data_IF_435561960093
#
_entry.id   IF_435561960093
#
_cell.length_a   1.000
_cell.length_b   1.000
_cell.length_c   1.000
_cell.angle_alpha   90.00
_cell.angle_beta   90.00
_cell.angle_gamma   90.00
#
_symmetry.space_group_name_H-M   'P 1'
#
loop_
_entity.id
_entity.type
_entity.pdbx_description
1 polymer ?
#
# COMPACT_ATOMS: atom_id res chain seq x y z
N UNK A 1 1.01 -29.66 -41.11
CA UNK A 1 1.11 -28.52 -40.52
C UNK A 1 -0.54 -28.99 -39.72
N UNK A 2 -0.81 -29.28 -38.47
CA UNK A 2 -1.65 -29.62 -37.31
C UNK A 2 -2.21 -27.89 -36.63
N UNK A 3 -3.65 -27.72 -37.34
CA UNK A 3 -3.39 -26.71 -36.45
C UNK A 3 -4.43 -26.88 -35.10
N UNK A 4 -3.36 -26.60 -33.77
CA UNK A 4 -3.71 -26.45 -32.71
C UNK A 4 -5.10 -26.53 -32.11
N UNK A 5 -5.85 -27.11 -31.69
CA UNK A 5 -7.42 -27.21 -31.21
C UNK A 5 -8.13 -25.51 -30.39
N UNK A 6 -6.73 -25.67 -30.08
CA UNK A 6 -6.83 -24.22 -28.77
C UNK A 6 -7.19 -23.02 -29.64
N UNK A 7 -7.03 -22.91 -31.31
CA UNK A 7 -7.35 -21.93 -31.61
C UNK A 7 -8.88 -21.38 -32.52
N UNK A 8 -9.36 -22.79 -32.41
CA UNK A 8 -10.68 -22.71 -32.58
C UNK A 8 -11.74 -22.33 -31.52
N UNK A 9 -11.55 -22.73 -30.45
CA UNK A 9 -11.97 -22.54 -29.27
C UNK A 9 -12.06 -20.85 -28.66
N UNK A 10 -10.59 -20.45 -28.90
CA UNK A 10 -10.82 -18.95 -28.87
C UNK A 10 -11.33 -18.01 -29.70
N UNK A 11 -11.82 -18.68 -31.09
CA UNK A 11 -12.43 -17.73 -32.09
C UNK A 11 -13.86 -17.60 -31.34
N UNK A 12 -14.19 -18.94 -31.11
CA UNK A 12 -15.76 -19.50 -30.96
C UNK A 12 -16.47 -18.29 -29.67
N UNK A 13 -15.71 -18.11 -28.68
CA UNK A 13 -15.70 -17.61 -27.53
C UNK A 13 -16.59 -16.35 -26.91
N UNK A 14 -15.75 -15.68 -28.47
CA UNK A 14 -15.65 -14.50 -28.78
C UNK A 14 -16.57 -13.66 -29.99
N UNK A 15 -17.49 -14.76 -30.47
CA UNK A 15 -18.43 -14.29 -31.90
C UNK A 15 -19.59 -14.80 -31.03
N UNK A 16 -19.76 -15.70 -29.74
CA UNK A 16 -20.88 -15.61 -29.29
C UNK A 16 -21.69 -14.84 -28.05
N UNK A 17 -20.24 -14.03 -27.55
CA UNK A 17 -20.99 -13.46 -26.49
C UNK A 17 -21.15 -11.53 -26.90
N UNK A 18 -21.54 -11.50 -27.77
CA UNK A 18 -22.42 -10.48 -28.29
C UNK A 18 -23.65 -9.59 -27.18
N UNK A 19 -23.04 -9.26 -26.10
CA UNK A 19 -24.19 -8.84 -25.99
C UNK A 19 -23.14 -7.57 -25.62
N UNK A 20 -23.05 -6.04 -26.23
CA UNK A 20 -23.25 -4.95 -25.52
C UNK A 20 -24.70 -4.51 -24.69
N UNK A 21 -23.89 -4.13 -23.78
CA UNK A 21 -24.98 -2.41 -23.63
C UNK A 21 -24.71 -2.73 -21.58
N UNK A 22 -24.17 -1.36 -21.03
CA UNK A 22 -24.66 -0.53 -20.06
C UNK A 22 -24.59 -1.35 -18.43
N UNK A 23 -23.08 -1.36 -17.97
CA UNK A 23 -23.15 -0.74 -16.98
C UNK A 23 -22.28 0.33 -16.48
N UNK A 24 -21.97 1.60 -16.58
CA UNK A 24 -21.13 2.18 -16.17
C UNK A 24 -20.39 1.88 -14.38
N UNK A 25 -19.60 1.78 -13.94
CA UNK A 25 -19.05 1.75 -12.53
C UNK A 25 -18.67 0.46 -12.26
N UNK A 26 -16.86 0.35 -12.32
CA UNK A 26 -16.07 0.01 -11.85
C UNK A 26 -16.76 -0.10 -9.86
N UNK A 27 -17.25 -0.23 -8.91
CA UNK A 27 -17.35 -0.31 -7.74
C UNK A 27 -16.59 -0.47 -7.09
N UNK A 28 -15.73 0.69 -6.79
CA UNK A 28 -14.80 0.83 -5.42
C UNK A 28 -16.30 0.99 -4.05
N UNK A 29 -16.71 -0.63 -3.57
CA UNK A 29 -17.12 -0.12 -2.61
C UNK A 29 -16.33 -0.25 -1.26
N UNK A 30 -15.85 0.84 -0.72
CA UNK A 30 -15.70 0.91 0.47
C UNK A 30 -16.44 1.68 1.21
N UNK A 31 -17.66 1.51 1.94
CA UNK A 31 -19.21 2.37 2.30
C UNK A 31 -18.04 2.73 3.83
N UNK A 32 -17.84 4.09 4.18
CA UNK A 32 -17.76 4.60 5.53
C UNK A 32 -18.67 6.00 5.64
N UNK A 33 -19.76 5.98 6.05
CA UNK A 33 -20.70 7.29 6.31
C UNK A 33 -19.88 8.39 7.07
N UNK A 34 -19.83 9.49 6.47
CA UNK A 34 -19.14 10.71 6.96
C UNK A 34 -18.96 11.94 6.59
N UNK A 35 -20.04 12.53 5.51
CA UNK A 35 -19.81 13.49 4.69
C UNK A 35 -21.08 14.33 4.70
N UNK A 36 -21.11 15.33 5.21
CA UNK A 36 -21.63 16.74 4.98
C UNK A 36 -20.85 17.48 3.84
N UNK A 37 -21.27 17.86 3.03
CA UNK A 37 -20.87 19.13 1.81
C UNK A 37 -20.28 20.35 2.68
N UNK A 38 -19.13 20.37 2.20
CA UNK A 38 -19.35 22.22 1.49
C UNK A 38 -17.53 22.18 1.21
N UNK A 39 -17.00 22.81 0.52
CA UNK A 39 -15.39 23.08 0.31
C UNK A 39 -14.66 22.04 -0.45
N UNK A 40 -14.02 22.53 -1.69
CA UNK A 40 -13.41 21.25 -1.54
C UNK A 40 -11.41 21.49 -0.89
N UNK A 41 -11.48 20.23 -0.72
CA UNK A 41 -10.01 19.51 -0.80
C UNK A 41 -9.81 19.17 -2.29
N UNK A 42 -9.35 19.42 -3.34
CA UNK A 42 -8.80 18.79 -4.13
C UNK A 42 -7.53 17.92 -4.06
N UNK A 43 -7.46 16.93 -2.86
CA UNK A 43 -6.44 15.92 -3.37
C UNK A 43 -6.09 15.93 -4.70
N UNK A 44 -5.10 16.65 -5.56
CA UNK A 44 -4.51 16.65 -6.34
C UNK A 44 -3.46 15.38 -6.28
N UNK A 45 -3.90 14.02 -7.16
CA UNK A 45 -3.04 13.13 -7.11
C UNK A 45 -1.35 13.43 -7.50
N UNK A 46 -0.80 13.09 -6.17
CA UNK A 46 0.59 13.01 -6.17
C UNK A 46 0.92 11.74 -6.91
N UNK A 47 1.15 11.82 -8.18
CA UNK A 47 1.16 10.78 -9.06
C UNK A 47 2.05 9.44 -8.12
N UNK A 48 1.28 8.66 -7.05
CA UNK A 48 2.12 8.49 -6.61
C UNK A 48 1.10 7.02 -6.09
N UNK A 49 2.28 6.06 -6.21
CA UNK A 49 1.99 4.94 -6.49
C UNK A 49 1.01 4.28 -4.91
N UNK A 50 0.65 4.46 -3.68
CA UNK A 50 0.37 4.51 -2.49
C UNK A 50 0.11 5.53 -1.74
N UNK A 51 -1.65 5.54 -1.00
CA UNK A 51 -1.53 6.62 -0.08
C UNK A 51 -1.32 5.80 1.66
N UNK A 52 -1.06 7.09 2.69
CA UNK A 52 -0.74 7.57 3.96
C UNK A 52 -1.92 5.94 4.65
N UNK A 53 -3.11 6.12 4.43
CA UNK A 53 -4.18 4.80 5.03
C UNK A 53 -3.58 3.58 4.05
N UNK A 54 -3.00 3.55 2.92
CA UNK A 54 -2.44 2.17 2.53
C UNK A 54 -1.20 1.70 3.14
N UNK A 55 -0.44 2.62 3.56
CA UNK A 55 0.64 2.39 4.71
C UNK A 55 0.33 2.07 5.81
N UNK A 56 -0.48 2.68 6.47
CA UNK A 56 -1.01 2.26 8.09
C UNK A 56 -1.68 1.31 8.06
N UNK A 57 -2.66 0.42 6.60
CA UNK A 57 -2.72 -0.71 7.16
C UNK A 57 -2.10 -1.39 6.70
N UNK A 58 -0.98 -1.78 5.94
CA UNK A 58 0.09 -2.16 5.54
C UNK A 58 0.73 -2.52 6.70
N UNK A 59 1.54 -1.96 7.59
CA UNK A 59 2.20 -1.58 8.50
C UNK A 59 1.36 -1.90 9.96
N UNK A 60 0.03 -2.11 9.52
CA UNK A 60 -1.06 -2.39 10.88
C UNK A 60 -0.24 -4.10 11.91
N UNK A 61 -0.15 -4.77 11.11
CA UNK A 61 0.43 -5.93 12.20
C UNK A 61 2.22 -5.86 12.22
N UNK A 62 2.74 -4.57 11.91
CA UNK A 62 4.17 -4.57 12.67
C UNK A 62 3.96 -4.33 14.05
N UNK A 63 2.60 -3.08 14.37
CA UNK A 63 2.62 -2.49 16.07
C UNK A 63 2.89 -2.85 16.88
N UNK A 64 2.87 -4.90 17.21
CA UNK A 64 3.33 -5.24 18.34
C UNK A 64 4.86 -5.22 18.32
N UNK A 65 5.96 -5.52 17.21
CA UNK A 65 6.55 -5.40 16.87
C UNK A 65 7.52 -4.20 17.07
N UNK A 66 7.19 -3.19 16.96
CA UNK A 66 7.67 -1.08 16.96
C UNK A 66 7.81 -1.39 18.39
N UNK A 67 6.27 -1.73 19.19
CA UNK A 67 6.06 -1.49 20.61
C UNK A 67 6.60 -2.01 21.68
N UNK A 68 6.70 -3.42 21.40
CA UNK A 68 7.39 -4.48 22.20
C UNK A 68 8.34 -5.32 22.13
N UNK A 69 8.60 -5.04 20.55
CA UNK A 69 9.84 -5.91 19.97
C UNK A 69 9.42 -7.34 19.95
N UNK A 70 10.58 -8.44 20.15
CA UNK A 70 10.37 -9.79 19.62
C UNK A 70 10.14 -9.95 18.23
N UNK A 71 9.98 -10.97 17.44
CA UNK A 71 10.20 -10.71 15.84
C UNK A 71 8.98 -10.05 15.16
N UNK A 72 8.59 -9.47 14.14
CA UNK A 72 7.61 -9.48 13.17
C UNK A 72 6.62 -10.36 12.79
N UNK A 73 5.90 -10.49 12.70
CA UNK A 73 4.49 -11.83 12.53
C UNK A 73 4.65 -11.89 10.64
N UNK A 74 4.76 -13.00 9.84
CA UNK A 74 4.53 -13.05 8.74
C UNK A 74 3.65 -11.90 8.07
N UNK A 75 2.63 -11.28 8.54
CA UNK A 75 1.71 -9.91 7.90
C UNK A 75 2.85 -8.98 8.11
N UNK A 76 3.16 -8.85 8.75
CA UNK A 76 4.25 -7.63 9.10
C UNK A 76 5.31 -7.77 8.17
N UNK A 77 5.71 -9.27 7.54
CA UNK A 77 7.07 -8.94 6.52
C UNK A 77 6.12 -8.51 5.07
N UNK A 78 4.90 -9.70 5.00
CA UNK A 78 4.17 -9.28 4.24
C UNK A 78 3.73 -7.69 3.73
N UNK A 79 3.22 -7.12 4.27
CA UNK A 79 2.83 -5.34 4.72
C UNK A 79 3.82 -5.02 4.31
N UNK A 80 5.27 -4.95 5.00
CA UNK A 80 6.43 -4.40 4.45
C UNK A 80 7.07 -4.51 3.20
N UNK A 81 6.79 -5.81 2.63
CA UNK A 81 7.65 -6.22 1.30
C UNK A 81 6.75 -5.39 0.07
N UNK A 82 5.33 -5.65 0.32
CA UNK A 82 4.34 -4.53 0.05
C UNK A 82 4.65 -3.19 -0.03
N UNK A 83 4.97 -2.52 0.81
CA UNK A 83 5.47 -0.91 0.71
C UNK A 83 6.87 -1.08 0.54
N UNK A 84 7.97 -1.62 0.47
CA UNK A 84 8.78 -1.50 -0.56
C UNK A 84 8.86 -1.58 -2.23
N UNK A 85 7.61 -2.91 -1.91
CA UNK A 85 7.62 -2.84 -3.97
C UNK A 85 6.69 -1.51 -4.38
N UNK A 86 6.23 -0.57 -3.45
CA UNK A 86 5.35 0.50 -3.66
C UNK A 86 6.64 1.48 -3.92
N UNK A 87 6.98 1.52 -2.76
CA UNK A 87 8.43 2.58 -2.67
C UNK A 87 9.84 2.32 -3.88
N UNK A 88 9.77 3.12 -4.88
CA UNK A 88 10.59 2.58 -6.06
C UNK A 88 11.31 3.75 -6.62
N UNK A 89 11.07 4.95 -5.60
CA UNK A 89 11.73 6.30 -6.08
C UNK A 89 12.39 7.59 -5.25
N UNK A 90 12.69 8.58 -5.18
CA UNK A 90 12.49 9.32 -4.25
C UNK A 90 11.24 9.41 -3.72
N UNK A 91 10.70 10.36 -4.46
CA UNK A 91 9.26 10.92 -4.86
C UNK A 91 8.49 9.67 -3.44
N UNK A 92 8.87 8.65 -3.83
CA UNK A 92 7.74 7.60 -3.25
C UNK A 92 8.33 7.61 -1.56
N UNK A 93 9.82 7.67 -1.33
CA UNK A 93 10.36 7.39 -0.05
C UNK A 93 10.02 8.02 0.91
N UNK A 94 9.98 10.00 0.40
CA UNK A 94 9.63 11.05 1.50
C UNK A 94 7.98 10.85 1.54
N UNK A 95 7.53 10.80 0.75
CA UNK A 95 5.92 10.25 0.79
C UNK A 95 5.82 8.96 2.16
N UNK A 96 6.88 7.92 1.90
CA UNK A 96 6.33 6.75 2.86
C UNK A 96 6.43 7.96 4.34
N UNK A 97 8.46 8.09 3.85
CA UNK A 97 8.16 9.05 5.75
C UNK A 97 7.51 10.18 6.33
N UNK A 98 6.39 11.10 4.78
CA UNK A 98 5.65 11.94 5.40
C UNK A 98 4.64 11.16 6.12
N UNK A 99 4.02 9.88 5.59
CA UNK A 99 2.86 8.87 6.34
C UNK A 99 3.44 8.37 7.44
N UNK A 100 4.91 7.48 7.77
CA UNK A 100 5.02 7.41 8.73
C UNK A 100 5.23 8.24 9.65
N UNK A 101 5.42 9.53 9.89
CA UNK A 101 6.03 10.55 10.02
C UNK A 101 4.30 10.93 10.88
N UNK A 102 2.79 10.44 10.26
CA UNK A 102 2.09 11.29 11.01
C UNK A 102 1.46 9.95 11.06
N UNK A 103 1.69 8.46 11.37
CA UNK A 103 1.14 7.21 11.45
C UNK A 103 1.12 6.60 13.02
N UNK A 104 2.92 7.09 13.15
CA UNK A 104 3.16 6.27 13.92
C UNK A 104 3.11 6.72 15.31
N UNK A 105 2.99 8.05 15.44
CA UNK A 105 2.32 8.55 16.93
C UNK A 105 1.05 8.33 17.45
N UNK A 106 -0.11 8.39 16.56
CA UNK A 106 -1.03 7.53 16.56
C UNK A 106 -1.00 6.30 17.55
N UNK A 107 -0.11 5.33 17.22
CA UNK A 107 -0.38 3.92 17.82
C UNK A 107 0.21 3.68 19.38
N UNK A 108 0.65 5.21 19.96
CA UNK A 108 1.51 5.04 20.90
C UNK A 108 2.92 4.95 20.99
N UNK A 109 2.88 4.84 22.21
CA UNK A 109 4.81 4.86 22.27
C UNK A 109 4.87 3.37 21.99
N UNK A 110 5.94 3.81 20.63
CA UNK A 110 7.03 2.92 20.37
C UNK A 110 8.38 3.29 19.74
N UNK A 111 9.61 2.05 19.98
CA UNK A 111 10.61 2.44 19.59
C UNK A 111 11.01 2.30 18.18
N UNK A 112 11.54 3.84 17.91
CA UNK A 112 11.43 4.60 16.52
C UNK A 112 13.17 3.22 16.05
N UNK A 113 14.05 2.95 16.43
CA UNK A 113 14.85 1.80 16.09
C UNK A 113 14.82 0.75 16.00
N UNK A 114 13.06 0.25 15.71
CA UNK A 114 12.90 -0.69 15.26
C UNK A 114 12.44 -0.46 13.91
N UNK A 115 12.02 0.26 13.21
CA UNK A 115 11.90 0.10 11.95
C UNK A 115 13.03 -0.10 11.05
N UNK A 116 14.36 0.00 11.66
CA UNK A 116 15.54 -0.15 10.88
C UNK A 116 15.38 -2.15 10.64
N UNK A 117 14.83 -2.46 11.83
CA UNK A 117 15.31 -4.00 12.08
C UNK A 117 14.04 -5.09 11.03
N UNK A 118 12.80 -4.71 10.25
CA UNK A 118 11.93 -4.75 9.72
C UNK A 118 12.58 -5.37 8.87
N UNK A 119 13.64 -4.89 7.75
CA UNK A 119 14.63 -4.92 7.25
C UNK A 119 15.12 -6.41 6.84
N UNK A 120 16.20 -6.69 8.00
CA UNK A 120 16.96 -7.52 8.67
C UNK A 120 15.96 -8.94 9.32
N UNK A 121 14.69 -8.96 9.69
CA UNK A 121 14.12 -9.78 10.59
C UNK A 121 13.56 -10.21 9.11
N UNK A 122 12.61 -9.49 8.40
CA UNK A 122 11.51 -9.28 7.32
C UNK A 122 12.46 -10.00 5.76
N UNK A 123 14.21 -10.23 5.84
CA UNK A 123 14.70 -10.36 4.42
C UNK A 123 14.25 -9.55 3.30
N UNK A 124 13.98 -8.16 3.23
CA UNK A 124 13.44 -7.35 2.80
C UNK A 124 14.88 -6.01 1.94
N UNK A 125 15.08 -6.16 0.94
CA UNK A 125 16.34 -4.95 0.45
C UNK A 125 15.60 -3.85 0.51
N UNK A 126 14.62 -3.83 1.51
CA UNK A 126 14.61 -1.94 1.86
C UNK A 126 14.42 -1.22 2.67
N UNK A 127 15.46 -0.66 3.29
CA UNK A 127 15.78 0.19 4.59
C UNK A 127 15.12 1.68 4.86
N UNK A 128 13.90 0.92 6.41
CA UNK A 128 13.26 2.41 6.55
C UNK A 128 14.53 2.96 7.60
N UNK A 129 14.42 4.08 7.65
CA UNK A 129 14.90 4.73 9.02
C UNK A 129 14.08 4.84 9.87
N UNK A 130 14.85 4.99 11.26
CA UNK A 130 14.18 5.67 12.24
C UNK A 130 13.40 7.08 12.14
N UNK A 131 11.84 6.70 12.45
CA UNK A 131 10.95 7.57 11.95
C UNK A 131 10.28 8.25 13.32
N UNK A 132 10.35 9.16 13.69
CA UNK A 132 9.81 10.35 14.98
C UNK A 132 8.74 11.56 14.48
N UNK A 133 7.78 11.90 15.09
CA UNK A 133 7.07 12.75 14.73
C UNK A 133 8.04 14.38 14.60
N UNK A 134 8.91 14.42 14.99
CA UNK A 134 10.69 15.38 14.48
C UNK A 134 11.11 15.06 13.46
N UNK A 135 11.31 14.01 12.89
CA UNK A 135 11.95 13.26 11.59
C UNK A 135 11.63 14.05 10.47
N UNK A 136 12.71 14.64 9.76
CA UNK A 136 12.60 15.12 8.68
C UNK A 136 12.78 14.53 7.45
N UNK A 137 11.79 14.63 6.48
CA UNK A 137 11.50 13.10 5.49
C UNK A 137 11.37 14.62 3.80
N UNK A 138 12.29 15.57 3.85
CA UNK A 138 12.46 16.59 2.95
C UNK A 138 13.72 15.65 1.77
N UNK A 139 14.09 14.56 2.61
CA UNK A 139 15.69 14.32 2.47
C UNK A 139 15.35 13.34 1.19
#
# INVERSE_FOLDING_TARGET
>A
MRPSIKFLATLVFLITSGVMELTAAFSANRNSPGGRALLAEVDIPDETRFSCVDVATLLKPCWSFLKAGGSPTSECCIGAENIADLTNSKQDERKLCDCLKGELPKIGPYDPNRLPLIEQKCDIEFYIPPITGATDCSR
#
